data_IF_069221251673
#
_entry.id   IF_069221251673
#
_cell.length_a   1.000
_cell.length_b   1.000
_cell.length_c   1.000
_cell.angle_alpha   90.00
_cell.angle_beta   90.00
_cell.angle_gamma   90.00
#
_symmetry.space_group_name_H-M   'P 1'
#
loop_
_entity.id
_entity.type
_entity.pdbx_description
1 polymer ?
#
# COMPACT_ATOMS: atom_id res chain seq x y z
N UNK A 1 -4.15 -4.32 -0.70
CA UNK A 1 -3.65 -4.04 0.61
C UNK A 1 -4.58 -3.49 1.68
N UNK A 2 -5.09 -2.65 1.47
CA UNK A 2 -5.94 -2.06 2.82
C UNK A 2 -7.08 -2.89 3.20
N UNK A 3 -7.89 -3.49 1.88
CA UNK A 3 -8.48 -4.22 2.70
C UNK A 3 -8.64 -5.48 2.86
N UNK A 4 -7.38 -6.07 2.34
CA UNK A 4 -6.84 -7.39 3.31
C UNK A 4 -6.70 -7.06 4.75
N UNK A 5 -5.90 -5.74 5.38
CA UNK A 5 -6.14 -5.88 6.52
C UNK A 5 -7.14 -5.45 7.59
N UNK A 6 -8.28 -4.58 6.66
CA UNK A 6 -9.31 -4.43 7.26
C UNK A 6 -10.41 -5.91 7.29
N UNK A 7 -10.15 -7.05 6.72
CA UNK A 7 -10.31 -8.58 6.85
C UNK A 7 -10.07 -9.15 7.72
N UNK A 8 -8.74 -8.83 8.18
CA UNK A 8 -7.74 -9.37 9.65
C UNK A 8 -8.44 -8.41 10.86
N UNK A 9 -8.71 -7.26 10.24
CA UNK A 9 -8.74 -6.12 11.90
C UNK A 9 -10.78 -6.60 12.09
N UNK A 10 -11.25 -7.07 11.14
CA UNK A 10 -13.05 -7.50 11.47
C UNK A 10 -12.91 -8.63 11.91
N UNK A 11 -11.86 -9.70 11.53
CA UNK A 11 -11.94 -10.94 12.31
C UNK A 11 -11.91 -10.65 13.77
N UNK A 12 -10.45 -10.50 14.41
CA UNK A 12 -10.17 -10.02 15.50
C UNK A 12 -10.96 -9.41 15.98
N UNK A 13 -12.09 -8.07 15.20
CA UNK A 13 -12.85 -7.15 16.12
C UNK A 13 -14.36 -8.26 16.34
N UNK A 14 -14.61 -9.08 15.42
CA UNK A 14 -15.75 -9.77 15.82
C UNK A 14 -15.53 -11.35 17.07
N UNK A 15 -14.29 -11.55 17.23
CA UNK A 15 -14.25 -12.13 18.60
C UNK A 15 -13.98 -11.32 19.09
N UNK A 16 -14.16 -10.00 19.85
CA UNK A 16 -14.49 -9.24 20.81
C UNK A 16 -16.03 -9.17 21.43
N UNK A 17 -16.35 -10.27 22.69
CA UNK A 17 -17.97 -9.95 22.57
C UNK A 17 -18.04 -8.06 23.34
N UNK A 18 -19.41 -7.87 22.45
CA UNK A 18 -19.98 -6.62 22.32
C UNK A 18 -19.28 -5.72 21.40
N UNK A 19 -18.43 -6.27 20.68
CA UNK A 19 -17.79 -5.15 19.44
C UNK A 19 -18.93 -4.87 18.56
N UNK A 20 -19.99 -6.14 18.15
CA UNK A 20 -20.88 -5.99 16.99
C UNK A 20 -20.72 -5.67 15.50
N UNK A 21 -21.40 -5.33 14.55
CA UNK A 21 -20.93 -4.71 13.53
C UNK A 21 -19.26 -4.29 12.73
N UNK A 22 -18.88 -4.07 11.97
CA UNK A 22 -17.71 -4.01 11.88
C UNK A 22 -17.34 -3.66 10.17
N UNK A 23 -16.60 -2.52 10.33
CA UNK A 23 -15.82 -1.68 8.98
C UNK A 23 -15.54 -2.75 8.20
N UNK A 24 -16.06 -2.55 7.08
CA UNK A 24 -15.36 -3.57 5.46
C UNK A 24 -15.49 -2.33 4.37
N UNK A 25 -14.03 -2.34 3.62
CA UNK A 25 -13.47 -2.11 2.76
C UNK A 25 -14.10 -2.36 1.20
N UNK A 26 -15.18 -1.60 0.51
CA UNK A 26 -15.68 -2.25 -0.56
C UNK A 26 -14.47 -2.68 -1.83
N UNK A 27 -14.74 -3.38 -2.43
CA UNK A 27 -14.16 -3.71 -3.04
C UNK A 27 -14.25 -3.26 -4.14
N UNK A 28 -13.11 -2.90 -5.30
CA UNK A 28 -12.69 -1.86 -6.23
C UNK A 28 -12.53 -2.57 -7.40
N UNK A 29 -12.88 -2.75 -8.68
CA UNK A 29 -12.91 -3.45 -9.66
C UNK A 29 -11.98 -2.67 -11.10
N UNK A 30 -11.09 -3.35 -11.59
CA UNK A 30 -10.79 -2.76 -12.88
C UNK A 30 -11.48 -3.31 -14.33
N UNK A 31 -12.26 -2.54 -14.63
CA UNK A 31 -12.90 -2.75 -15.94
C UNK A 31 -12.45 -2.71 -17.10
N UNK A 32 -11.85 -3.56 -18.19
CA UNK A 32 -11.59 -3.21 -19.73
C UNK A 32 -13.07 -2.97 -20.50
N UNK A 33 -12.53 -2.04 -21.33
CA UNK A 33 -14.21 -1.03 -22.39
C UNK A 33 -13.67 -1.02 -23.55
N UNK A 34 -13.61 -2.20 -24.83
CA UNK A 34 -12.83 -1.97 -25.62
C UNK A 34 -13.06 -1.26 -26.58
N UNK A 35 -14.57 -0.63 -26.84
CA UNK A 35 -14.84 0.44 -27.43
C UNK A 35 -14.91 1.61 -27.30
N UNK A 36 -14.36 2.17 -25.99
CA UNK A 36 -14.46 3.50 -25.57
C UNK A 36 -12.59 3.93 -25.30
N UNK A 37 -12.18 5.07 -25.60
CA UNK A 37 -11.42 5.90 -26.04
C UNK A 37 -10.20 5.66 -24.61
N UNK A 38 -10.93 5.17 -23.43
CA UNK A 38 -10.69 5.13 -22.63
C UNK A 38 -10.56 3.73 -21.86
N UNK A 39 -9.97 2.73 -22.26
CA UNK A 39 -10.51 1.37 -21.80
C UNK A 39 -10.28 0.91 -20.89
N UNK A 40 -9.86 1.19 -19.64
CA UNK A 40 -9.68 1.26 -17.89
C UNK A 40 -10.79 1.83 -17.46
N UNK A 41 -11.67 1.38 -16.74
CA UNK A 41 -12.72 1.92 -15.88
C UNK A 41 -12.64 1.13 -14.72
N UNK A 42 -12.66 1.99 -13.00
CA UNK A 42 -12.86 1.45 -11.80
C UNK A 42 -14.25 1.40 -11.85
N UNK A 43 -14.63 0.58 -10.98
CA UNK A 43 -15.95 0.03 -10.46
C UNK A 43 -16.36 -0.19 -9.07
N UNK A 44 -17.12 0.44 -8.85
CA UNK A 44 -17.14 0.05 -7.17
C UNK A 44 -18.90 0.00 -6.49
N UNK A 45 -19.11 -0.78 -5.84
CA UNK A 45 -20.46 -1.12 -5.13
C UNK A 45 -21.27 0.57 -5.22
N UNK A 46 -22.62 0.79 -5.40
CA UNK A 46 -23.10 1.69 -5.29
C UNK A 46 -23.66 1.82 -4.30
N UNK A 47 -23.00 2.49 -2.81
CA UNK A 47 -23.86 2.88 -1.82
C UNK A 47 -25.36 3.63 -1.22
N UNK A 48 -25.62 3.69 -2.48
CA UNK A 48 -27.56 4.55 -2.15
C UNK A 48 -27.57 5.79 -1.53
N UNK A 49 -26.34 6.13 -0.88
CA UNK A 49 -26.51 7.52 0.04
C UNK A 49 -25.64 8.55 0.23
N UNK A 50 -25.42 9.79 0.15
CA UNK A 50 -23.89 10.20 0.71
C UNK A 50 -23.17 9.70 1.66
N UNK A 51 -21.85 10.08 1.45
CA UNK A 51 -20.62 9.19 2.06
C UNK A 51 -20.11 10.48 3.27
N UNK A 52 -20.57 9.77 4.71
CA UNK A 52 -19.88 10.21 5.38
C UNK A 52 -18.32 10.25 5.16
N UNK A 53 -18.27 11.12 5.80
CA UNK A 53 -16.56 11.43 6.19
C UNK A 53 -16.15 10.58 7.63
N UNK A 54 -15.16 9.77 7.89
CA UNK A 54 -15.45 9.14 9.46
C UNK A 54 -13.82 9.55 9.85
N UNK A 55 -12.91 9.52 8.83
CA UNK A 55 -11.60 10.50 8.93
C UNK A 55 -11.13 11.61 7.85
N UNK A 56 -10.90 12.53 7.97
CA UNK A 56 -10.09 13.62 7.11
C UNK A 56 -8.65 13.37 6.84
N UNK A 57 -7.92 13.87 5.90
CA UNK A 57 -6.75 14.46 5.79
C UNK A 57 -6.22 15.69 6.01
N UNK A 58 -5.84 16.14 7.61
CA UNK A 58 -6.03 17.19 7.92
C UNK A 58 -4.95 18.17 7.40
N UNK A 59 -4.02 17.81 6.67
CA UNK A 59 -3.05 18.03 6.10
C UNK A 59 -3.56 19.85 5.01
N UNK A 60 -4.93 19.45 4.75
CA UNK A 60 -5.05 20.72 3.47
C UNK A 60 -6.16 21.76 3.93
N UNK A 61 -6.81 21.27 5.12
CA UNK A 61 -7.80 22.35 5.55
C UNK A 61 -7.30 23.34 6.05
N UNK A 62 -6.99 24.41 5.59
CA UNK A 62 -6.36 25.43 5.95
C UNK A 62 -7.20 26.42 7.18
N UNK A 63 -7.39 25.79 8.25
CA UNK A 63 -7.96 26.35 9.80
C UNK A 63 -9.52 25.95 9.88
N UNK A 64 -10.06 25.03 8.72
CA UNK A 64 -12.02 24.14 9.01
C UNK A 64 -11.48 23.05 9.86
N UNK A 65 -12.11 23.38 11.39
CA UNK A 65 -12.08 22.32 11.93
C UNK A 65 -13.17 21.46 11.59
N UNK A 66 -13.18 20.61 10.72
CA UNK A 66 -13.78 19.29 10.80
C UNK A 66 -14.59 18.86 11.89
N UNK A 67 -15.83 18.94 12.40
CA UNK A 67 -16.24 18.05 13.67
C UNK A 67 -16.00 16.92 13.23
N UNK A 68 -15.14 16.06 13.82
CA UNK A 68 -15.12 14.53 14.37
C UNK A 68 -16.58 13.99 14.28
N UNK A 69 -16.66 13.39 12.89
CA UNK A 69 -17.94 12.73 12.65
C UNK A 69 -18.21 11.60 14.15
N UNK A 70 -19.65 11.10 14.69
CA UNK A 70 -19.36 10.94 16.05
C UNK A 70 -20.56 9.43 16.20
N UNK A 71 -20.86 9.49 14.74
CA UNK A 71 -21.60 7.77 14.35
C UNK A 71 -20.74 6.89 15.01
N UNK A 72 -21.23 5.18 15.56
CA UNK A 72 -20.37 5.05 15.94
C UNK A 72 -19.51 3.78 15.06
N UNK A 73 -20.14 4.07 13.35
CA UNK A 73 -19.46 3.98 12.55
C UNK A 73 -17.87 4.38 12.22
N UNK A 74 -18.39 5.98 12.32
CA UNK A 74 -16.94 6.45 12.63
C UNK A 74 -15.96 6.71 13.59
N UNK A 75 -16.04 5.87 14.50
CA UNK A 75 -15.18 5.49 15.74
C UNK A 75 -14.75 4.41 15.79
N UNK A 76 -15.70 3.28 15.03
CA UNK A 76 -14.89 2.26 14.59
C UNK A 76 -14.11 1.93 13.71
N UNK A 77 -13.99 2.64 12.69
CA UNK A 77 -13.05 3.19 11.40
C UNK A 77 -11.90 3.68 11.84
N UNK A 78 -12.08 4.60 13.07
CA UNK A 78 -11.08 5.20 13.68
C UNK A 78 -10.20 4.52 14.46
N UNK A 79 -10.88 3.48 14.71
CA UNK A 79 -10.15 2.19 15.98
C UNK A 79 -9.41 1.36 14.66
N UNK A 80 -10.07 0.99 13.89
CA UNK A 80 -9.48 0.22 12.17
C UNK A 80 -8.19 1.11 12.09
N UNK A 81 -8.26 2.53 12.27
CA UNK A 81 -7.07 3.12 11.70
C UNK A 81 -5.74 3.20 12.64
N UNK A 82 -6.34 2.81 13.88
CA UNK A 82 -5.21 3.01 15.03
C UNK A 82 -4.72 1.38 15.55
N UNK A 83 -5.65 0.70 14.88
CA UNK A 83 -5.45 -1.07 14.86
C UNK A 83 -4.17 -1.52 13.69
N UNK A 84 -4.40 -0.83 12.86
CA UNK A 84 -3.35 -0.98 12.05
C UNK A 84 -1.99 -0.35 11.75
N UNK A 85 -2.14 0.87 12.08
CA UNK A 85 -1.10 1.85 12.61
C UNK A 85 -0.07 0.90 13.64
N UNK A 86 -0.82 0.51 14.60
CA UNK A 86 -0.07 -0.13 16.10
C UNK A 86 0.28 -1.80 15.38
N UNK A 87 -0.36 -2.44 14.10
CA UNK A 87 -0.11 -3.80 13.80
C UNK A 87 0.92 -3.50 12.65
N UNK A 88 1.16 -2.95 11.79
CA UNK A 88 2.57 -2.08 11.24
C UNK A 88 3.17 -1.75 11.82
N UNK A 89 3.60 -1.48 13.20
CA UNK A 89 4.50 -0.90 13.80
C UNK A 89 4.61 0.79 13.09
N UNK A 90 3.20 1.57 13.05
CA UNK A 90 3.71 2.89 12.47
C UNK A 90 3.87 3.04 10.96
N UNK A 91 3.95 2.18 10.18
CA UNK A 91 4.78 1.94 9.17
C UNK A 91 3.84 2.61 7.56
N UNK A 92 1.98 1.87 8.23
CA UNK A 92 1.21 1.94 7.18
C UNK A 92 -0.05 2.65 7.95
N UNK A 93 -0.72 3.81 7.75
CA UNK A 93 -2.23 3.94 7.54
C UNK A 93 -2.99 4.41 6.78
N UNK A 94 -4.27 3.81 6.96
CA UNK A 94 -5.43 4.17 5.95
C UNK A 94 -5.82 5.39 6.11
N UNK A 95 -6.14 6.27 5.16
CA UNK A 95 -6.37 7.80 5.34
C UNK A 95 -7.75 8.12 4.22
N UNK A 96 -8.49 8.81 4.68
CA UNK A 96 -8.96 9.42 3.59
C UNK A 96 -10.74 8.69 4.01
N UNK A 97 -10.76 7.86 4.80
CA UNK A 97 -12.10 6.75 5.19
C UNK A 97 -13.56 7.68 4.85
N UNK A 98 -14.30 6.98 3.75
CA UNK A 98 -15.58 7.42 3.60
C UNK A 98 -16.71 6.42 3.42
N UNK A 99 -17.68 6.50 3.72
CA UNK A 99 -18.43 5.75 3.70
C UNK A 99 -20.14 5.86 4.09
N UNK A 100 -20.99 4.65 3.92
CA UNK A 100 -22.68 4.33 4.67
C UNK A 100 -22.22 3.25 5.43
N UNK A 101 -22.57 3.40 6.34
CA UNK A 101 -22.46 2.33 7.60
C UNK A 101 -21.25 2.13 8.00
N UNK A 102 -21.13 0.60 7.76
CA UNK A 102 -19.85 -0.08 7.91
C UNK A 102 -19.19 -0.24 6.42
N UNK A 103 -19.56 0.19 5.81
CA UNK A 103 -18.67 -0.03 4.41
C UNK A 103 -18.02 1.26 3.95
N UNK A 104 -17.09 0.86 3.92
CA UNK A 104 -15.93 2.07 3.61
C UNK A 104 -15.24 1.88 2.07
N UNK A 105 -15.32 3.69 1.25
CA UNK A 105 -14.73 3.34 -0.15
C UNK A 105 -13.70 4.37 -0.06
N UNK A 106 -13.02 4.70 -1.23
CA UNK A 106 -12.22 5.57 -1.60
C UNK A 106 -11.11 6.04 -1.01
N UNK A 107 -10.45 5.14 0.38
CA UNK A 107 -9.36 4.78 0.87
C UNK A 107 -8.24 5.06 0.48
N UNK A 108 -7.62 6.04 1.24
CA UNK A 108 -6.02 6.46 0.57
C UNK A 108 -5.15 5.77 1.73
N UNK A 109 -3.59 5.80 1.28
CA UNK A 109 -2.84 5.25 1.96
C UNK A 109 -1.42 6.12 2.49
N UNK A 110 -1.19 6.16 3.22
CA UNK A 110 -0.08 6.82 4.04
C UNK A 110 1.42 5.73 4.43
N UNK A 111 2.37 5.98 3.88
CA UNK A 111 3.41 4.90 4.09
C UNK A 111 4.30 5.66 5.08
N UNK A 112 5.07 5.14 5.60
CA UNK A 112 6.47 6.00 6.05
C UNK A 112 7.40 5.46 5.16
N UNK A 113 8.03 4.82 4.26
CA UNK A 113 8.72 4.87 3.13
C UNK A 113 8.30 4.18 1.62
N UNK A 114 9.06 5.51 0.77
CA UNK A 114 8.69 5.19 -0.47
C UNK A 114 9.06 3.55 -1.43
N UNK A 115 7.72 2.95 -1.58
CA UNK A 115 7.62 2.10 -2.33
C UNK A 115 7.37 0.82 -1.27
N UNK A 116 6.80 1.49 -0.39
CA UNK A 116 6.61 0.24 0.65
C UNK A 116 5.41 -0.79 -0.01
N UNK A 117 5.40 -2.18 -0.21
CA UNK A 117 4.86 -3.24 -0.72
C UNK A 117 4.40 -2.82 -1.69
N UNK A 118 5.33 -2.12 -2.78
CA UNK A 118 5.21 -1.56 -4.32
C UNK A 118 4.26 -0.08 -4.42
N UNK A 119 3.72 -0.04 -2.97
CA UNK A 119 3.37 1.87 -3.61
C UNK A 119 4.64 2.86 -3.82
N UNK A 120 4.50 3.58 -4.50
CA UNK A 120 5.12 4.58 -5.09
C UNK A 120 4.92 6.08 -4.95
N UNK A 121 3.89 6.20 -4.63
CA UNK A 121 3.05 7.22 -4.26
C UNK A 121 2.68 7.79 -3.08
N UNK A 122 3.04 6.58 -1.98
CA UNK A 122 2.06 6.76 -0.59
C UNK A 122 2.98 7.28 0.37
N UNK A 123 4.14 7.58 -0.23
CA UNK A 123 4.75 8.26 1.06
C UNK A 123 4.71 9.30 1.79
N UNK A 124 4.03 9.52 3.06
CA UNK A 124 3.26 10.23 3.72
C UNK A 124 3.66 10.55 5.22
N UNK A 125 5.34 10.48 5.29
CA UNK A 125 5.34 9.90 6.91
C UNK A 125 4.87 11.43 8.27
N UNK A 126 4.68 12.46 7.64
CA UNK A 126 4.16 13.76 8.57
C UNK A 126 2.76 13.40 8.68
N UNK A 127 2.15 12.39 7.68
CA UNK A 127 1.11 12.39 8.45
C UNK A 127 0.34 11.34 8.59
N UNK A 128 1.56 9.82 9.10
CA UNK A 128 1.39 9.00 9.98
C UNK A 128 2.08 9.80 11.73
N UNK A 129 2.60 10.86 11.68
CA UNK A 129 3.36 11.43 13.01
C UNK A 129 2.37 12.28 13.19
N UNK A 130 1.44 13.04 12.25
CA UNK A 130 0.58 13.77 13.00
C UNK A 130 -0.68 12.91 13.67
N UNK A 131 -1.24 11.62 13.23
CA UNK A 131 -2.01 10.99 13.53
C UNK A 131 -1.75 10.19 14.76
N UNK A 132 -0.49 9.65 14.75
CA UNK A 132 -0.19 9.81 16.40
C UNK A 132 -0.67 10.45 17.15
N UNK A 133 -0.29 11.95 17.02
CA UNK A 133 -0.78 12.73 18.22
C UNK A 133 -2.10 13.20 17.90
N UNK A 134 -2.42 13.20 17.29
CA UNK A 134 -3.89 13.34 16.86
C UNK A 134 -4.94 12.58 17.29
N UNK A 135 -4.36 11.22 17.25
CA UNK A 135 -5.63 10.38 17.39
C UNK A 135 -6.16 10.44 18.76
N UNK A 136 -7.16 10.52 19.51
CA UNK A 136 -7.78 9.83 20.67
C UNK A 136 -8.83 8.38 20.67
N UNK A 137 -8.31 7.85 21.68
CA UNK A 137 -8.76 6.23 21.96
C UNK A 137 -10.26 6.25 22.57
N UNK A 138 -10.67 5.79 21.60
CA UNK A 138 -12.37 5.62 22.13
C UNK A 138 -12.71 4.16 22.70
N UNK A 139 -13.86 3.71 23.02
CA UNK A 139 -14.35 2.91 23.86
C UNK A 139 -13.91 1.81 22.97
N UNK A 140 -14.02 1.74 21.94
CA UNK A 140 -13.78 0.54 21.05
C UNK A 140 -12.52 -0.02 20.76
N UNK A 141 -11.57 0.70 20.80
CA UNK A 141 -9.58 1.18 21.39
C UNK A 141 -9.25 -0.13 22.46
N UNK A 142 -10.48 0.42 23.30
CA UNK A 142 -10.00 0.02 24.52
C UNK A 142 -10.73 -1.45 24.55
N UNK A 143 -11.59 -1.82 23.90
CA UNK A 143 -12.24 -3.41 23.82
C UNK A 143 -11.38 -3.97 22.88
N UNK A 144 -10.80 -3.20 22.29
CA UNK A 144 -9.49 -3.97 21.57
C UNK A 144 -8.17 -4.14 21.53
N UNK A 145 -7.95 -3.96 23.61
CA UNK A 145 -6.84 -3.49 24.00
C UNK A 145 -5.66 -2.85 23.41
N UNK A 146 -5.94 -1.61 22.95
CA UNK A 146 -4.80 -1.12 21.90
C UNK A 146 -3.93 0.03 22.43
N UNK A 147 -2.84 0.06 22.73
CA UNK A 147 -1.90 0.41 23.36
C UNK A 147 -2.13 2.45 22.69
N UNK A 148 -2.33 3.21 24.07
CA UNK A 148 -2.20 4.40 23.62
C UNK A 148 -1.30 4.85 22.97
N UNK A 149 -1.12 5.81 21.63
CA UNK A 149 -0.46 6.28 20.94
C UNK A 149 0.06 7.67 21.78
N UNK A 150 -0.36 8.42 22.47
CA UNK A 150 0.03 9.18 23.13
C UNK A 150 1.16 9.49 24.27
N UNK A 151 1.09 7.76 24.77
CA UNK A 151 2.16 7.29 25.84
C UNK A 151 2.95 6.66 25.09
N UNK A 152 3.13 6.39 23.58
CA UNK A 152 4.72 5.76 23.41
C UNK A 152 5.80 6.99 23.39
N UNK A 153 5.70 8.70 23.19
CA UNK A 153 6.37 9.30 22.87
C UNK A 153 6.76 9.60 24.19
N UNK A 154 6.14 9.54 25.26
CA UNK A 154 6.90 9.28 26.35
C UNK A 154 7.81 8.14 26.94
N UNK A 155 7.73 7.04 26.09
CA UNK A 155 8.79 5.84 26.70
C UNK A 155 9.81 5.76 25.41
N UNK A 156 9.79 6.51 24.18
CA UNK A 156 10.80 6.44 23.61
C UNK A 156 11.64 8.05 23.40
N UNK A 157 12.92 8.00 24.58
CA UNK A 157 13.87 8.68 23.98
C UNK A 157 14.58 8.06 23.09
N UNK A 158 14.47 8.43 21.68
CA UNK A 158 15.26 7.72 20.46
C UNK A 158 16.96 7.22 21.11
N UNK A 159 17.01 6.23 20.98
CA UNK A 159 17.92 5.25 21.08
C UNK A 159 18.45 5.97 19.95
N UNK A 160 20.05 6.60 20.12
CA UNK A 160 21.04 6.53 19.64
C UNK A 160 21.34 4.66 18.76
N UNK A 161 21.51 4.77 17.80
CA UNK A 161 22.14 3.62 17.03
C UNK A 161 23.66 3.71 17.01
N UNK A 162 23.62 2.50 18.00
CA UNK A 162 24.80 2.05 18.84
C UNK A 162 25.42 0.41 18.33
N UNK A 163 26.36 0.35 17.60
CA UNK A 163 26.43 -0.35 16.52
C UNK A 163 25.99 -2.22 16.88
N UNK A 164 25.67 -2.63 16.61
CA UNK A 164 25.77 -4.34 16.72
C UNK A 164 27.20 -4.98 16.65
N UNK A 165 27.20 -5.38 18.02
CA UNK A 165 28.21 -6.07 18.08
C UNK A 165 27.33 -7.68 19.16
N UNK A 166 27.42 -8.60 18.26
CA UNK A 166 26.77 -10.02 19.09
C UNK A 166 27.46 -10.24 20.23
N UNK A 167 26.67 -10.89 20.96
CA UNK A 167 27.00 -11.96 22.25
C UNK A 167 27.46 -13.13 22.18
N UNK A 168 28.99 -13.65 21.70
CA UNK A 168 29.29 -14.84 22.31
C UNK A 168 30.51 -14.64 23.23
N UNK A 169 30.17 -16.08 24.26
CA UNK A 169 30.80 -15.81 25.23
C UNK A 169 32.18 -15.84 25.90
N UNK A 170 31.65 -14.91 27.36
CA UNK A 170 33.84 -15.44 28.12
C UNK A 170 33.61 -16.91 28.50
N UNK A 171 34.73 -16.96 28.77
CA UNK A 171 35.60 -17.92 29.30
C UNK A 171 37.20 -16.96 29.54
N UNK A 172 37.58 -17.17 30.67
CA UNK A 172 38.81 -16.45 31.09
C UNK A 172 40.01 -17.62 30.95
N UNK A 173 41.30 -16.76 30.49
CA UNK A 173 42.91 -17.40 30.47
C UNK A 173 43.62 -18.22 31.50
N UNK A 174 44.47 -18.95 30.93
CA UNK A 174 45.91 -18.65 30.54
C UNK A 174 46.80 -19.95 30.39
N UNK A 175 47.62 -19.20 29.30
CA UNK A 175 48.83 -19.17 29.01
C UNK A 175 49.97 -20.76 29.12
N UNK A 176 50.76 -20.67 28.13
CA UNK A 176 51.83 -21.37 27.59
C UNK A 176 52.32 -22.53 27.38
N UNK A 177 53.40 -22.36 26.54
CA UNK A 177 54.05 -23.89 26.08
C UNK A 177 53.93 -24.38 24.63
N UNK A 178 54.94 -24.36 23.53
CA UNK A 178 55.66 -25.32 23.37
C UNK A 178 54.78 -25.98 21.62
N UNK A 179 55.95 -25.67 20.86
CA UNK A 179 56.21 -26.74 19.31
C UNK A 179 55.40 -27.20 18.36
N UNK A 180 55.69 -26.32 17.42
CA UNK A 180 55.81 -27.16 15.79
C UNK A 180 56.38 -28.58 15.91
N UNK A 181 56.13 -29.32 14.52
CA UNK A 181 56.69 -29.77 13.41
C UNK A 181 56.69 -29.46 12.42
N UNK A 182 57.47 -28.97 11.21
CA UNK A 182 57.36 -29.38 9.97
C UNK A 182 57.57 -31.16 10.00
N UNK A 183 57.23 -31.42 8.82
CA UNK A 183 57.44 -31.49 7.08
C UNK A 183 56.69 -32.75 6.86
N UNK A 184 56.17 -32.68 5.36
CA UNK A 184 56.96 -33.47 4.15
C UNK A 184 56.40 -33.38 3.12
N UNK A 185 57.29 -32.93 1.87
CA UNK A 185 57.30 -32.34 0.02
C UNK A 185 57.16 -33.62 -0.79
N UNK A 186 56.69 -33.82 -1.53
CA UNK A 186 57.03 -34.60 -2.92
C UNK A 186 55.35 -34.19 -3.65
N UNK A 187 54.95 -33.90 -4.82
CA UNK A 187 56.20 -33.35 -6.15
C UNK A 187 55.25 -33.68 -7.84
N UNK A 188 55.70 -32.50 -8.39
CA UNK A 188 54.99 -31.96 -9.50
C UNK A 188 55.19 -32.95 -10.82
N UNK A 189 53.84 -32.67 -11.61
CA UNK A 189 53.58 -31.80 -12.56
C UNK A 189 51.94 -31.52 -13.27
N UNK A 190 52.03 -30.81 -13.90
CA UNK A 190 50.98 -30.68 -14.71
C UNK A 190 51.29 -30.86 -16.38
N UNK A 191 50.28 -31.45 -17.55
CA UNK A 191 50.10 -30.17 -18.10
C UNK A 191 48.28 -30.25 -18.93
N UNK A 192 48.32 -28.79 -19.97
CA UNK A 192 47.46 -27.88 -20.11
C UNK A 192 46.73 -28.66 -21.26
N UNK A 193 45.56 -28.44 -21.75
CA UNK A 193 44.85 -28.56 -22.87
C UNK A 193 43.61 -26.85 -23.63
N UNK A 194 44.13 -26.38 -24.03
CA UNK A 194 43.44 -25.74 -24.69
C UNK A 194 42.86 -25.44 -25.81
N UNK A 195 42.08 -25.01 -26.57
CA UNK A 195 41.51 -24.65 -27.59
C UNK A 195 39.96 -24.48 -27.66
N UNK A 196 39.34 -23.33 -28.19
CA UNK A 196 39.17 -22.38 -29.15
C UNK A 196 38.35 -23.01 -30.40
N UNK A 197 37.39 -22.98 -31.08
CA UNK A 197 36.76 -22.02 -31.37
C UNK A 197 35.53 -22.24 -32.35
N UNK A 198 34.40 -21.20 -32.46
CA UNK A 198 33.64 -20.77 -33.82
C UNK A 198 33.01 -21.72 -34.70
N UNK A 199 31.45 -21.94 -34.62
CA UNK A 199 30.74 -20.63 -35.79
C UNK A 199 29.54 -21.08 -35.43
N UNK A 200 28.30 -19.77 -35.59
CA UNK A 200 28.00 -18.91 -37.05
C UNK A 200 27.17 -19.88 -37.64
N UNK A 201 25.69 -19.49 -37.81
CA UNK A 201 24.94 -19.28 -38.76
C UNK A 201 23.40 -18.35 -38.83
N UNK A 202 23.68 -17.31 -39.69
CA UNK A 202 23.13 -16.03 -39.61
C UNK A 202 21.96 -16.46 -40.87
N UNK A 203 20.69 -16.26 -40.60
CA UNK A 203 19.66 -16.28 -42.12
C UNK A 203 18.20 -15.29 -41.37
N UNK A 204 18.22 -14.26 -41.99
CA UNK A 204 17.51 -13.71 -42.55
C UNK A 204 17.21 -13.96 -44.62
N UNK A 205 15.83 -13.50 -44.66
CA UNK A 205 15.99 -12.36 -45.50
C UNK A 205 14.11 -12.29 -45.64
N UNK A 206 13.34 -11.30 -45.91
CA UNK A 206 12.51 -10.55 -46.05
C UNK A 206 11.08 -10.93 -46.46
N UNK A 207 10.42 -10.02 -46.16
CA UNK A 207 8.93 -9.78 -46.79
C UNK A 207 8.86 -9.79 -48.45
N UNK A 208 7.97 -9.87 -48.82
CA UNK A 208 7.28 -8.40 -49.63
C UNK A 208 5.53 -8.23 -49.47
N UNK A 209 5.71 -6.96 -49.23
CA UNK A 209 4.14 -6.34 -50.15
C UNK A 209 2.79 -6.94 -49.63
N UNK A 210 1.72 -5.85 -49.45
CA UNK A 210 0.78 -4.77 -50.23
C UNK A 210 -0.45 -5.47 -50.44
N UNK A 211 -1.31 -5.23 -49.78
CA UNK A 211 -3.00 -5.29 -50.78
C UNK A 211 -3.38 -3.97 -49.61
N UNK A 212 -3.58 -3.00 -50.17
CA UNK A 212 -4.67 -1.84 -50.59
C UNK A 212 -5.97 -2.11 -50.33
N UNK A 213 -7.07 -1.57 -49.65
CA UNK A 213 -8.67 -2.15 -49.58
C UNK A 213 -9.17 -1.52 -49.19
N UNK A 214 -9.09 0.54 -49.99
CA UNK A 214 -9.89 1.28 -50.23
C UNK A 214 -11.16 0.95 -49.89
N UNK A 215 -12.13 1.04 -48.91
CA UNK A 215 -13.84 1.26 -49.35
C UNK A 215 -13.77 2.29 -48.57
N UNK A 216 -14.27 3.61 -49.60
CA UNK A 216 -14.95 4.80 -50.20
C UNK A 216 -16.22 4.86 -49.82
N UNK A 217 -17.16 4.77 -48.63
CA UNK A 217 -18.67 5.57 -49.55
C UNK A 217 -19.59 5.51 -47.90
N UNK A 218 -20.15 6.80 -47.61
CA UNK A 218 -21.37 7.19 -47.23
C UNK A 218 -21.43 8.50 -47.34
N UNK A 219 -22.49 8.75 -48.12
CA UNK A 219 -22.87 10.25 -48.20
C UNK A 219 -24.02 11.05 -47.16
N UNK A 220 -24.33 11.79 -46.77
CA UNK A 220 -24.96 13.05 -46.62
C UNK A 220 -25.94 12.43 -45.45
N UNK A 221 -26.02 13.58 -44.04
CA UNK A 221 -27.33 13.49 -43.71
C UNK A 221 -27.66 15.24 -43.60
N UNK A 222 -28.66 15.22 -44.49
CA UNK A 222 -29.21 16.48 -44.52
C UNK A 222 -30.65 16.49 -43.86
N UNK A 223 -30.63 18.08 -42.63
CA UNK A 223 -31.67 18.55 -41.76
C UNK A 223 -32.96 17.77 -41.88
N UNK A 224 -33.31 18.02 -40.84
CA UNK A 224 -34.69 18.39 -40.39
C UNK A 224 -34.88 19.16 -38.81
N UNK A 225 -35.62 20.45 -38.27
CA UNK A 225 -36.41 20.67 -37.72
C UNK A 225 -35.53 21.52 -36.85
N UNK A 226 -36.18 23.24 -36.89
CA UNK A 226 -37.70 23.49 -37.11
C UNK A 226 -38.37 25.04 -36.33
N UNK A 227 -38.09 25.49 -37.41
CA UNK A 227 -38.58 27.14 -37.28
C UNK A 227 -39.24 27.41 -35.90
N UNK A 228 -38.64 28.98 -35.14
CA UNK A 228 -39.42 30.09 -34.10
C UNK A 228 -40.93 30.18 -34.53
N UNK A 229 -41.64 30.85 -33.19
CA UNK A 229 -42.35 31.62 -33.12
C UNK A 229 -42.71 32.20 -32.03
N UNK A 230 -43.08 32.98 -31.46
CA UNK A 230 -43.42 34.04 -30.91
C UNK A 230 -42.79 35.21 -30.49
N UNK A 231 -43.59 36.63 -30.75
CA UNK A 231 -43.05 37.92 -30.27
C UNK A 231 -44.13 38.67 -31.59
N UNK A 232 -45.44 39.53 -30.83
CA UNK A 232 -45.64 40.70 -31.17
C UNK A 232 -47.27 39.99 -31.97
#
# INVERSE_FOLDING_TARGET
MSREYCKIFAAEARAVPGFGEVPEIIPLYLIYRPANNIPYATLEEYLGRPLERYCARDLESGGSQVVPATSEAAQKCRTFQHWLYQWTNGSFLVTDLAGVDWKMTDVQIATKLKGYQGLKESCFPGLLEQFAVSHQCNTHCEMLGLKSLKTLETLYPVPKAKGSKSPSSGRKAPSSTQLSPQLQKKGHPSPQGSRKSSSSLKATPKSPETVDSQWNSQPAVAQHRGSKAQGM
#
